data_IF_639015412347
#
_entry.id   IF_639015412347
#
_cell.length_a   1.000
_cell.length_b   1.000
_cell.length_c   1.000
_cell.angle_alpha   90.00
_cell.angle_beta   90.00
_cell.angle_gamma   90.00
#
_symmetry.space_group_name_H-M   'P 1'
#
loop_
_entity.id
_entity.type
_entity.pdbx_description
1 polymer ?
#
# COMPACT_ATOMS: atom_id res chain seq x y z
N UNK A 1 27.48 26.39 -5.29
CA UNK A 1 27.03 24.94 -4.92
C UNK A 1 25.35 24.78 -4.64
N UNK A 2 24.67 24.10 -5.33
CA UNK A 2 23.27 24.43 -4.33
C UNK A 2 22.77 23.16 -3.36
N UNK A 3 21.98 23.52 -2.69
CA UNK A 3 21.77 22.15 -1.65
C UNK A 3 21.33 20.75 -2.43
N UNK A 4 21.19 20.79 -3.33
CA UNK A 4 21.05 18.99 -3.97
C UNK A 4 22.90 18.41 -3.99
N UNK A 5 23.85 19.51 -4.74
CA UNK A 5 25.20 19.07 -4.62
C UNK A 5 25.91 19.33 -3.47
N UNK A 6 25.72 20.23 -2.64
CA UNK A 6 26.35 20.02 -0.99
C UNK A 6 26.54 19.11 -0.64
N UNK A 7 25.95 17.97 -0.70
CA UNK A 7 26.41 16.19 0.21
C UNK A 7 26.46 15.94 -1.67
N UNK A 8 28.04 15.50 -1.67
CA UNK A 8 28.28 14.45 -2.94
C UNK A 8 27.53 13.28 -3.61
N UNK A 9 27.00 12.78 -4.63
CA UNK A 9 26.33 11.46 -4.85
C UNK A 9 27.34 10.53 -4.29
N UNK A 10 26.67 9.25 -3.67
CA UNK A 10 27.50 8.09 -3.20
C UNK A 10 27.93 7.81 -4.54
N UNK A 11 29.39 7.14 -4.64
CA UNK A 11 30.33 6.32 -6.13
C UNK A 11 29.24 5.60 -6.63
N UNK A 12 29.02 5.28 -7.61
CA UNK A 12 28.62 4.45 -8.77
C UNK A 12 27.90 3.04 -8.08
N UNK A 13 29.07 1.95 -7.76
CA UNK A 13 28.94 0.66 -7.19
C UNK A 13 28.48 0.60 -5.69
N UNK A 14 28.40 1.43 -4.97
CA UNK A 14 27.77 2.04 -3.97
C UNK A 14 26.12 1.96 -3.89
N UNK A 15 25.69 3.13 -5.30
CA UNK A 15 24.48 3.86 -5.38
C UNK A 15 24.00 2.36 -6.07
N UNK A 16 24.32 1.58 -6.81
CA UNK A 16 23.98 0.65 -7.91
C UNK A 16 23.32 -0.53 -6.48
N UNK A 17 24.55 -0.79 -5.48
CA UNK A 17 23.79 -1.47 -4.49
C UNK A 17 22.48 -1.16 -3.65
N UNK A 18 22.96 0.38 -3.53
CA UNK A 18 21.61 0.95 -2.31
C UNK A 18 20.31 0.95 -3.49
N UNK A 19 20.17 1.24 -4.57
CA UNK A 19 18.95 1.48 -5.03
C UNK A 19 18.28 0.33 -5.77
N UNK A 20 19.28 -0.94 -6.05
CA UNK A 20 18.64 -1.74 -6.65
C UNK A 20 18.25 -2.98 -5.19
N UNK A 21 18.56 -2.57 -3.88
CA UNK A 21 18.22 -3.32 -2.73
C UNK A 21 16.72 -2.83 -2.74
N UNK A 22 16.91 -1.45 -2.87
CA UNK A 22 15.78 -0.38 -2.30
C UNK A 22 14.14 -1.11 -2.78
N UNK A 23 14.25 -2.10 -4.23
CA UNK A 23 13.00 -2.92 -4.63
C UNK A 23 13.15 -4.49 -3.97
N UNK A 24 13.71 -4.79 -3.12
CA UNK A 24 13.40 -5.81 -2.14
C UNK A 24 12.54 -5.24 -0.94
N UNK A 25 12.51 -3.96 -0.58
CA UNK A 25 12.00 -3.66 0.44
C UNK A 25 10.65 -3.19 0.00
N UNK A 26 10.26 -2.34 -1.11
CA UNK A 26 9.02 -1.43 -1.25
C UNK A 26 8.61 -1.54 -2.86
N UNK A 27 7.59 -1.41 -2.85
CA UNK A 27 6.60 -1.32 -4.09
C UNK A 27 6.09 -0.23 -4.40
N UNK A 28 5.17 0.51 -5.15
CA UNK A 28 4.68 1.45 -5.25
C UNK A 28 3.30 1.08 -6.11
N UNK A 29 2.29 2.29 -5.78
CA UNK A 29 1.00 2.38 -5.94
C UNK A 29 0.94 1.97 -7.32
N UNK A 30 1.79 2.61 -8.51
CA UNK A 30 1.70 1.72 -10.07
C UNK A 30 1.37 0.13 -10.00
N UNK A 31 2.65 -0.39 -9.62
CA UNK A 31 3.11 -1.87 -9.69
C UNK A 31 2.00 -3.04 -9.02
N UNK A 32 1.12 -1.85 -7.84
CA UNK A 32 0.32 -2.83 -7.41
C UNK A 32 -1.10 -2.72 -7.79
N UNK A 33 -1.43 -1.51 -8.69
CA UNK A 33 -2.42 -1.30 -8.82
C UNK A 33 -2.33 -2.08 -10.53
N UNK A 34 -1.30 -2.53 -11.49
CA UNK A 34 -0.84 -3.04 -12.22
C UNK A 34 -1.20 -4.76 -12.28
N UNK A 35 -0.80 -5.02 -11.42
CA UNK A 35 -0.71 -6.60 -10.44
C UNK A 35 -2.73 -6.90 -10.13
N UNK A 36 -2.97 -5.51 -9.52
CA UNK A 36 -4.66 -5.91 -8.94
C UNK A 36 -5.21 -5.68 -10.10
N UNK A 37 -5.28 -5.26 -11.27
CA UNK A 37 -6.38 -5.13 -12.69
C UNK A 37 -5.86 -6.38 -13.18
N UNK A 38 -4.70 -6.72 -13.50
CA UNK A 38 -3.79 -7.68 -14.74
C UNK A 38 -4.93 -8.91 -14.52
N UNK A 39 -4.78 -9.87 -15.45
CA UNK A 39 -5.61 -11.46 -15.89
C UNK A 39 -5.00 -11.63 -14.74
N UNK A 40 -3.99 -11.96 -14.21
CA UNK A 40 -3.17 -12.88 -13.33
C UNK A 40 -3.65 -12.55 -11.97
N UNK A 41 -4.21 -13.88 -11.01
CA UNK A 41 -4.40 -13.53 -9.10
C UNK A 41 -2.88 -12.94 -8.75
N UNK A 42 -3.27 -12.20 -7.99
CA UNK A 42 -2.18 -11.38 -7.28
C UNK A 42 -1.04 -12.57 -6.29
N UNK A 43 0.10 -12.07 -6.88
CA UNK A 43 0.98 -13.15 -5.58
C UNK A 43 1.41 -12.91 -4.58
N UNK A 44 0.68 -11.47 -3.59
CA UNK A 44 1.00 -11.04 -2.59
C UNK A 44 -0.49 -11.12 -1.70
N UNK A 45 -0.16 -10.23 -0.53
CA UNK A 45 -1.69 -9.97 0.37
C UNK A 45 -1.23 -8.63 0.65
N UNK A 46 -2.15 -7.70 0.26
CA UNK A 46 -2.26 -6.42 0.29
C UNK A 46 -2.92 -5.88 1.71
N UNK A 47 -2.28 -5.35 2.82
CA UNK A 47 -2.55 -5.14 4.13
C UNK A 47 -2.54 -3.28 4.03
N UNK A 48 -3.79 -3.30 4.31
CA UNK A 48 -4.22 -1.81 5.20
C UNK A 48 -4.03 -1.61 6.24
N UNK A 49 -2.79 -1.39 7.16
CA UNK A 49 -2.78 -1.01 8.46
C UNK A 49 -2.69 -0.12 9.15
N UNK A 50 -4.04 0.80 8.67
CA UNK A 50 -4.82 1.88 9.37
C UNK A 50 -5.61 1.20 10.08
N UNK A 51 -6.22 2.03 11.22
CA UNK A 51 -7.42 2.07 11.97
C UNK A 51 -8.72 0.78 11.35
N UNK A 52 -9.80 0.22 11.40
CA UNK A 52 -10.98 -0.15 10.56
C UNK A 52 -11.74 1.22 10.18
N UNK A 53 -11.75 1.94 11.11
CA UNK A 53 -13.07 3.24 10.54
C UNK A 53 -12.27 3.67 9.09
N UNK A 54 -11.14 4.16 9.29
CA UNK A 54 -9.98 4.75 7.65
C UNK A 54 -10.23 3.30 6.95
N UNK A 55 -10.37 2.40 7.40
CA UNK A 55 -10.46 1.16 6.06
C UNK A 55 -12.00 1.20 5.63
N UNK A 56 -12.63 1.51 6.39
CA UNK A 56 -14.11 1.32 6.07
C UNK A 56 -14.58 2.74 4.99
N UNK A 57 -14.31 3.49 5.26
CA UNK A 57 -14.31 4.92 4.47
C UNK A 57 -13.71 4.89 2.94
N UNK A 58 -12.56 4.09 3.36
CA UNK A 58 -12.33 3.93 1.38
C UNK A 58 -10.72 3.24 1.75
N UNK A 59 -10.32 2.37 1.02
CA UNK A 59 -9.09 1.71 0.49
C UNK A 59 -8.85 0.73 -0.45
N UNK A 60 -7.53 0.31 -0.62
CA UNK A 60 -7.30 -0.06 -1.87
C UNK A 60 -8.53 -1.32 -2.68
N UNK A 61 -8.63 -0.89 -2.98
CA UNK A 61 -9.31 -2.84 -3.74
C UNK A 61 -9.25 -3.91 -3.96
N UNK A 62 -9.43 -4.91 -3.17
CA UNK A 62 -8.80 -6.33 -2.48
C UNK A 62 -8.01 -6.21 -1.24
N UNK A 63 -7.66 -4.99 -0.50
CA UNK A 63 -6.44 -5.04 0.45
C UNK A 63 -7.40 -5.58 1.43
N UNK A 64 -7.25 -5.94 2.70
CA UNK A 64 -7.25 -6.53 3.62
C UNK A 64 -6.98 -6.11 5.15
N UNK A 65 -7.74 -5.56 5.88
CA UNK A 65 -7.38 -4.79 7.16
C UNK A 65 -7.08 -5.65 8.48
N UNK A 66 -5.73 -5.12 8.52
CA UNK A 66 -5.10 -5.50 9.87
C UNK A 66 -3.80 -4.20 10.13
N UNK A 67 -4.35 -3.36 10.96
CA UNK A 67 -4.06 -2.37 12.08
C UNK A 67 -2.31 -2.61 12.14
N UNK A 68 -1.35 -2.17 12.22
CA UNK A 68 -0.36 -2.52 12.18
C UNK A 68 0.01 -3.27 13.92
N UNK A 69 -0.69 -2.62 14.83
CA UNK A 69 -0.61 -2.84 15.93
C UNK A 69 -1.18 -4.39 16.76
N UNK A 70 -2.08 -5.16 15.57
CA UNK A 70 -2.86 -6.31 15.66
C UNK A 70 -1.97 -7.26 14.96
N UNK A 71 -0.66 -7.07 14.10
CA UNK A 71 -0.05 -7.92 13.23
C UNK A 71 0.65 -9.20 14.17
N UNK A 72 -0.11 -10.16 14.47
CA UNK A 72 0.47 -11.26 15.57
C UNK A 72 0.13 -12.62 14.49
N UNK A 73 1.18 -13.31 15.12
CA UNK A 73 1.16 -14.85 14.46
C UNK A 73 -0.48 -15.36 14.33
N UNK A 74 -0.80 -15.38 15.38
CA UNK A 74 -2.66 -15.80 15.07
C UNK A 74 -3.21 -15.26 14.07
N UNK A 75 -2.95 -14.11 13.72
CA UNK A 75 -3.68 -13.57 12.69
C UNK A 75 -3.35 -14.09 11.39
N UNK A 76 -2.04 -14.37 10.96
CA UNK A 76 -1.51 -14.69 9.86
C UNK A 76 -1.39 -16.24 9.58
N UNK A 77 -2.00 -17.02 10.21
CA UNK A 77 -1.96 -18.36 10.56
C UNK A 77 -2.77 -18.87 9.33
N UNK A 78 -3.56 -18.34 8.59
CA UNK A 78 -4.17 -18.83 7.50
C UNK A 78 -3.36 -18.50 6.37
N UNK A 79 -2.45 -18.21 6.20
CA UNK A 79 -1.53 -17.84 5.24
C UNK A 79 -0.02 -18.59 5.33
N UNK A 80 0.06 -19.11 4.40
CA UNK A 80 1.22 -20.25 4.02
C UNK A 80 2.56 -18.76 4.42
N UNK A 81 3.44 -19.57 4.67
CA UNK A 81 5.08 -19.09 5.17
C UNK A 81 5.32 -18.05 4.20
N UNK A 82 5.71 -18.26 2.99
CA UNK A 82 5.94 -17.98 1.80
C UNK A 82 5.12 -16.57 1.49
N UNK A 83 3.99 -16.50 2.09
CA UNK A 83 3.75 -15.48 1.67
C UNK A 83 3.76 -14.23 1.48
N UNK A 84 3.78 -13.08 0.37
CA UNK A 84 4.68 -12.04 0.46
C UNK A 84 3.41 -10.91 0.75
N UNK A 85 3.29 -9.97 1.90
CA UNK A 85 2.80 -9.16 2.43
C UNK A 85 3.03 -8.03 1.96
N UNK A 86 2.11 -6.65 1.47
CA UNK A 86 2.45 -5.65 1.13
C UNK A 86 1.83 -4.70 2.25
N UNK A 87 2.30 -4.17 3.05
CA UNK A 87 1.69 -3.18 3.50
C UNK A 87 1.67 -1.66 3.19
N UNK A 88 0.28 -0.66 3.52
CA UNK A 88 0.59 0.61 3.37
C UNK A 88 -0.78 1.37 4.43
N UNK A 89 -0.29 2.58 4.03
CA UNK A 89 -0.55 3.61 5.43
C UNK A 89 -1.82 4.43 4.72
N UNK A 90 -2.17 5.85 5.38
CA UNK A 90 -2.46 6.85 4.60
C UNK A 90 -1.85 7.63 3.29
N UNK A 91 -0.22 8.13 3.89
CA UNK A 91 0.53 8.28 3.10
C UNK A 91 1.91 8.47 3.21
N UNK A 92 2.74 9.69 2.52
CA UNK A 92 4.31 9.61 2.90
C UNK A 92 4.63 9.86 4.29
N UNK A 93 3.93 10.45 5.07
CA UNK A 93 4.02 11.53 6.27
C UNK A 93 3.40 9.90 7.24
N UNK A 94 3.00 9.21 7.02
CA UNK A 94 2.36 8.28 8.15
C UNK A 94 3.85 7.13 8.27
N UNK A 95 4.10 6.67 9.55
CA UNK A 95 4.80 5.42 9.61
C UNK A 95 4.45 4.39 10.07
N UNK A 96 2.97 3.50 10.05
CA UNK A 96 2.14 2.51 10.05
C UNK A 96 2.76 1.75 8.99
N UNK A 97 3.07 1.82 7.98
CA UNK A 97 3.22 1.13 7.28
C UNK A 97 4.96 0.16 7.50
N UNK A 98 5.46 0.90 7.52
CA UNK A 98 7.03 0.59 8.01
C UNK A 98 7.03 -0.21 9.63
N UNK A 99 5.94 0.33 10.42
CA UNK A 99 5.62 -0.34 11.51
C UNK A 99 5.02 -2.11 11.10
N UNK A 100 4.28 -2.15 10.55
CA UNK A 100 3.40 -2.76 10.25
C UNK A 100 4.71 -4.28 9.08
N UNK A 101 5.81 -3.48 8.20
CA UNK A 101 6.53 -3.96 7.95
C UNK A 101 7.26 -4.70 8.75
N UNK A 102 7.71 -3.96 9.69
CA UNK A 102 8.97 -4.48 11.15
C UNK A 102 8.06 -5.40 11.84
N UNK A 103 6.92 -5.85 12.37
CA UNK A 103 6.18 -6.97 12.45
C UNK A 103 6.01 -7.94 11.77
N UNK A 104 6.10 -7.71 10.82
CA UNK A 104 6.14 -9.15 9.68
C UNK A 104 7.10 -9.47 9.70
N UNK A 105 8.21 -8.72 9.45
CA UNK A 105 9.58 -9.13 9.28
C UNK A 105 9.88 -10.12 10.65
N UNK A 106 9.55 -9.41 11.91
CA UNK A 106 9.74 -10.42 13.14
C UNK A 106 9.71 -11.69 13.09
N UNK A 107 7.94 -11.58 12.78
CA UNK A 107 7.47 -13.24 12.36
C UNK A 107 8.16 -13.53 11.34
N UNK A 108 9.18 -13.34 10.78
CA UNK A 108 9.78 -13.92 9.33
C UNK A 108 9.15 -14.02 8.56
N UNK A 109 7.71 -13.04 8.16
CA UNK A 109 7.02 -13.29 6.61
C UNK A 109 7.54 -12.20 5.97
N UNK A 110 7.85 -12.71 4.37
CA UNK A 110 8.31 -12.22 3.63
C UNK A 110 7.02 -10.47 3.23
N UNK A 111 7.75 -9.28 3.18
CA UNK A 111 7.11 -7.95 3.23
C UNK A 111 7.84 -7.04 2.53
N UNK A 112 7.09 -6.37 1.81
CA UNK A 112 7.24 -5.24 1.00
C UNK A 112 6.40 -3.91 1.41
N UNK A 113 6.58 -2.66 1.70
CA UNK A 113 5.92 -1.29 1.92
C UNK A 113 5.44 -0.98 0.46
N UNK A 114 4.12 -0.49 -0.22
CA UNK A 114 3.51 0.07 -0.76
C UNK A 114 4.16 1.88 -0.41
N UNK A 115 5.00 2.14 -1.09
CA UNK A 115 5.13 4.05 -1.08
C UNK A 115 3.72 4.32 -1.17
N UNK A 116 3.51 5.46 -0.92
CA UNK A 116 2.79 6.67 -1.38
C UNK A 116 1.73 6.71 -0.30
N UNK A 117 1.21 5.00 -0.31
CA UNK A 117 -0.27 5.08 0.97
C UNK A 117 -1.61 5.16 -0.25
N UNK A 118 -2.91 5.47 0.78
CA UNK A 118 -4.37 6.07 -0.16
C UNK A 118 -3.77 7.58 -0.42
N UNK A 119 -2.77 8.08 -0.06
CA UNK A 119 -2.38 9.65 -1.10
C UNK A 119 -1.65 9.16 -2.08
N UNK A 120 -1.24 8.58 -2.28
CA UNK A 120 -0.01 8.15 -3.47
C UNK A 120 -1.01 7.43 -4.91
N UNK A 121 -2.18 6.36 -3.98
CA UNK A 121 -3.19 5.58 -4.93
C UNK A 121 -3.98 6.77 -5.56
N UNK A 122 -4.45 7.52 -4.64
CA UNK A 122 -5.11 9.28 -5.26
C UNK A 122 -4.68 9.70 -6.02
N UNK A 123 -3.41 10.07 -6.12
CA UNK A 123 -2.50 10.96 -7.08
C UNK A 123 -2.45 10.33 -8.45
N UNK A 124 -2.31 9.00 -8.22
CA UNK A 124 -2.52 8.11 -9.89
C UNK A 124 -4.04 8.42 -10.21
N UNK A 125 -5.01 8.69 -9.70
CA UNK A 125 -6.69 8.82 -10.27
C UNK A 125 -6.83 7.19 -9.91
N UNK A 126 -6.18 6.65 -8.73
CA UNK A 126 -6.78 4.77 -8.99
C UNK A 126 -8.12 5.00 -7.54
N UNK A 127 -9.07 4.31 -8.22
CA UNK A 127 -10.40 4.21 -7.55
C UNK A 127 -10.36 3.33 -6.06
N UNK A 128 -10.60 3.75 -4.66
CA UNK A 128 -10.85 3.09 -3.59
C UNK A 128 -12.32 2.22 -3.91
N UNK A 129 -12.35 1.06 -2.95
CA UNK A 129 -13.09 0.63 -2.59
C UNK A 129 -13.67 1.10 -1.15
N UNK A 130 -15.06 0.46 -0.75
CA UNK A 130 -15.22 0.96 0.88
C UNK A 130 -16.46 2.12 0.78
N UNK A 131 -17.30 2.97 1.52
CA UNK A 131 -18.19 4.19 1.78
C UNK A 131 -17.98 5.04 0.98
N UNK A 132 -16.55 5.67 0.96
CA UNK A 132 -16.07 6.76 -0.17
C UNK A 132 -16.86 6.32 -1.76
N UNK A 133 -15.97 5.28 -1.99
CA UNK A 133 -16.95 4.60 -3.35
C UNK A 133 -18.66 4.43 -3.53
N UNK A 134 -19.29 3.99 -2.46
CA UNK A 134 -20.24 3.92 -2.00
C UNK A 134 -21.13 5.50 -2.61
N UNK A 135 -20.73 6.17 -1.84
CA UNK A 135 -21.38 7.51 -1.88
C UNK A 135 -20.84 8.22 -3.21
N UNK A 136 -19.90 7.91 -4.06
CA UNK A 136 -19.64 8.58 -5.36
C UNK A 136 -20.67 7.67 -6.22
N UNK A 137 -21.05 6.53 -6.02
CA UNK A 137 -22.49 5.99 -6.96
C UNK A 137 -23.34 6.28 -6.67
N UNK A 138 -23.37 6.49 -5.49
CA UNK A 138 -24.82 6.92 -4.94
C UNK A 138 -25.40 8.51 -5.25
N UNK A 139 -24.17 9.20 -5.78
CA UNK A 139 -23.79 10.85 -6.25
C UNK A 139 -24.52 10.44 -7.94
N UNK A 140 -24.00 9.47 -8.48
CA UNK A 140 -24.03 9.24 -10.42
C UNK A 140 -25.25 9.14 -10.28
N UNK A 141 -26.35 7.90 -9.60
CA UNK A 141 -27.13 7.62 -9.43
C UNK A 141 -28.40 8.96 -9.27
N UNK A 142 -28.13 9.62 -8.41
CA UNK A 142 -29.19 11.12 -8.53
C UNK A 142 -29.30 11.91 -9.33
N UNK A 143 -28.49 12.05 -10.11
CA UNK A 143 -28.01 13.08 -11.13
C UNK A 143 -28.65 12.33 -12.28
N UNK A 144 -28.95 11.13 -12.74
CA UNK A 144 -30.06 10.45 -13.98
C UNK A 144 -31.52 10.39 -13.17
N UNK A 145 -31.88 11.23 -12.26
CA UNK A 145 -33.10 11.16 -11.95
C UNK A 145 -33.75 12.20 -11.99
N UNK A 146 -33.44 13.88 -12.96
CA UNK A 146 -33.75 14.87 -12.99
C UNK A 146 -34.01 14.97 -14.40
N UNK A 147 -33.52 14.16 -15.35
CA UNK A 147 -34.06 14.38 -16.88
C UNK A 147 -35.58 13.08 -17.27
N UNK A 148 -36.58 13.20 -16.56
CA UNK A 148 -38.11 13.11 -16.29
C UNK A 148 -38.99 14.36 -17.09
#
# INVERSE_FOLDING_TARGET
MSSVSEVPAAASPEALAHFSASLAYETDCSDVHAALTGSAPPDFVLLDVRGPALFERGHVPGAVNLPHGKIVESKLAAYPPETLFVTYCAGPHCNGAARGAIRLARLGRPVKIMTGGITGWLDEAFELSGNAQAARSGATNSATATTG
#
